data_IF_733932715925
#
_entry.id   IF_733932715925
#
_cell.length_a   1.000
_cell.length_b   1.000
_cell.length_c   1.000
_cell.angle_alpha   90.00
_cell.angle_beta   90.00
_cell.angle_gamma   90.00
#
_symmetry.space_group_name_H-M   'P 1'
#
loop_
_entity.id
_entity.type
_entity.pdbx_description
1 polymer ?
#
# COMPACT_ATOMS: atom_id res chain seq x y z
N UNK A 1 0.68 -34.24 -98.03
CA UNK A 1 1.22 -35.02 -97.06
C UNK A 1 0.95 -33.20 -96.07
N UNK A 2 -0.14 -33.55 -95.01
CA UNK A 2 0.03 -32.75 -94.02
C UNK A 2 -1.56 -32.91 -92.90
N UNK A 3 -0.78 -33.65 -91.77
CA UNK A 3 -2.15 -33.99 -90.94
C UNK A 3 -2.42 -32.90 -90.14
N UNK A 4 -3.51 -32.35 -90.45
CA UNK A 4 -3.93 -31.55 -89.33
C UNK A 4 -4.53 -32.26 -87.96
N UNK A 5 -3.78 -32.57 -87.11
CA UNK A 5 -4.18 -32.61 -85.98
C UNK A 5 -5.03 -31.54 -84.79
N UNK A 6 -6.38 -31.72 -84.93
CA UNK A 6 -7.66 -30.48 -84.66
C UNK A 6 -7.35 -31.12 -82.68
N UNK A 7 -7.09 -29.97 -82.30
CA UNK A 7 -8.20 -30.07 -81.37
C UNK A 7 -7.60 -30.55 -80.05
N UNK A 8 -6.69 -30.86 -79.08
CA UNK A 8 -6.76 -31.87 -78.24
C UNK A 8 -6.87 -31.11 -76.56
N UNK A 9 -8.18 -30.62 -76.26
CA UNK A 9 -8.24 -30.41 -75.32
C UNK A 9 -8.34 -31.29 -74.36
N UNK A 10 -7.04 -31.55 -73.54
CA UNK A 10 -6.86 -32.42 -72.57
C UNK A 10 -7.56 -32.30 -70.90
N UNK A 11 -8.54 -33.12 -70.78
CA UNK A 11 -9.76 -32.69 -69.56
C UNK A 11 -9.25 -32.90 -68.74
N UNK A 12 -7.86 -32.61 -68.25
CA UNK A 12 -7.35 -32.46 -66.87
C UNK A 12 -6.35 -30.81 -66.22
N UNK A 13 -6.02 -29.84 -67.22
CA UNK A 13 -5.52 -28.52 -67.24
C UNK A 13 -6.64 -27.72 -66.02
N UNK A 14 -7.52 -27.86 -66.05
CA UNK A 14 -8.97 -27.16 -65.64
C UNK A 14 -8.28 -27.49 -63.72
N UNK A 15 -8.71 -28.91 -63.66
CA UNK A 15 -8.92 -29.14 -62.30
C UNK A 15 -7.19 -29.10 -62.06
N UNK A 16 -6.16 -28.88 -62.28
CA UNK A 16 -4.67 -28.55 -61.57
C UNK A 16 -4.76 -27.34 -61.30
N UNK A 17 -5.14 -26.42 -61.98
CA UNK A 17 -5.60 -25.08 -61.76
C UNK A 17 -6.35 -24.50 -60.18
N UNK A 18 -7.51 -25.33 -60.36
CA UNK A 18 -8.31 -25.24 -58.92
C UNK A 18 -7.94 -25.58 -57.93
N UNK A 19 -6.95 -26.60 -58.02
CA UNK A 19 -5.95 -27.72 -57.01
C UNK A 19 -4.82 -26.82 -56.50
N UNK A 20 -4.25 -26.02 -57.14
CA UNK A 20 -3.42 -24.61 -56.78
C UNK A 20 -3.75 -23.40 -56.50
N UNK A 21 -5.25 -22.81 -56.84
CA UNK A 21 -5.63 -22.00 -55.66
C UNK A 21 -5.91 -21.91 -55.00
N UNK A 22 -7.19 -23.37 -54.80
CA UNK A 22 -7.13 -23.47 -53.35
C UNK A 22 -6.24 -23.85 -52.50
N UNK A 23 -5.11 -24.60 -52.92
CA UNK A 23 -4.03 -24.86 -51.66
C UNK A 23 -3.23 -23.08 -51.57
N UNK A 24 -2.71 -22.21 -52.75
CA UNK A 24 -2.46 -20.72 -52.35
C UNK A 24 -3.53 -20.02 -51.35
N UNK A 25 -4.94 -20.46 -51.36
CA UNK A 25 -5.91 -19.76 -50.39
C UNK A 25 -5.61 -20.21 -49.20
N UNK A 26 -5.71 -21.42 -48.92
CA UNK A 26 -5.50 -21.92 -47.81
C UNK A 26 -3.83 -21.69 -47.07
N UNK A 27 -3.02 -21.24 -47.88
CA UNK A 27 -1.94 -20.68 -47.04
C UNK A 27 -1.98 -19.31 -46.76
N UNK A 28 -2.14 -18.55 -47.93
CA UNK A 28 -2.83 -17.14 -47.34
C UNK A 28 -3.68 -16.83 -46.06
N UNK A 29 -4.59 -17.65 -45.98
CA UNK A 29 -5.47 -17.38 -44.98
C UNK A 29 -4.78 -17.90 -43.41
N UNK A 30 -3.79 -19.13 -43.57
CA UNK A 30 -3.26 -19.46 -42.83
C UNK A 30 -2.19 -18.44 -41.85
N UNK A 31 -1.51 -17.73 -42.92
CA UNK A 31 -0.60 -16.65 -42.84
C UNK A 31 -1.65 -15.46 -41.95
N UNK A 32 -2.28 -14.92 -42.57
CA UNK A 32 -3.29 -14.22 -42.25
C UNK A 32 -3.92 -14.18 -40.94
N UNK A 33 -4.27 -15.02 -40.43
CA UNK A 33 -4.74 -16.10 -39.01
C UNK A 33 -3.22 -15.94 -37.93
N UNK A 34 -2.03 -16.19 -38.43
CA UNK A 34 -1.41 -16.48 -37.37
C UNK A 34 -0.64 -14.93 -37.08
N UNK A 35 -0.84 -14.03 -37.92
CA UNK A 35 -0.70 -12.23 -38.18
C UNK A 35 -1.71 -12.06 -36.98
N UNK A 36 -2.81 -12.51 -37.46
CA UNK A 36 -3.98 -11.76 -36.13
C UNK A 36 -3.69 -12.48 -34.86
N UNK A 37 -3.49 -13.34 -34.69
CA UNK A 37 -2.53 -14.18 -33.58
C UNK A 37 -1.65 -13.48 -33.01
N UNK A 38 -0.64 -13.57 -33.39
CA UNK A 38 0.51 -12.64 -32.90
C UNK A 38 0.31 -11.44 -32.64
N UNK A 39 -0.44 -10.72 -32.86
CA UNK A 39 -1.08 -9.42 -32.88
C UNK A 39 -1.64 -9.41 -31.39
N UNK A 40 -2.87 -9.88 -31.43
CA UNK A 40 -3.71 -10.48 -30.28
C UNK A 40 -2.64 -10.82 -29.36
N UNK A 41 -1.83 -11.90 -29.39
CA UNK A 41 -1.10 -12.28 -27.94
C UNK A 41 0.10 -11.08 -27.82
N UNK A 42 0.79 -10.57 -28.50
CA UNK A 42 1.29 -9.14 -28.07
C UNK A 42 0.54 -8.36 -27.49
N UNK A 43 -0.68 -7.78 -27.84
CA UNK A 43 -1.30 -7.01 -26.76
C UNK A 43 -2.14 -7.48 -25.45
N UNK A 44 -2.69 -9.05 -25.60
CA UNK A 44 -3.06 -9.41 -24.58
C UNK A 44 -1.61 -9.80 -23.06
N UNK A 45 -0.57 -10.22 -23.67
CA UNK A 45 0.43 -10.16 -23.05
C UNK A 45 0.90 -8.29 -22.62
N UNK A 46 0.56 -7.73 -23.29
CA UNK A 46 1.06 -6.15 -22.85
C UNK A 46 0.15 -5.73 -21.43
N UNK A 47 -1.15 -6.43 -21.82
CA UNK A 47 -2.75 -5.68 -21.06
C UNK A 47 -2.35 -6.50 -20.16
N UNK A 48 -2.01 -7.64 -19.92
CA UNK A 48 -1.73 -8.66 -18.71
C UNK A 48 -0.67 -8.08 -17.65
N UNK A 49 0.29 -7.50 -18.64
CA UNK A 49 1.57 -6.90 -17.36
C UNK A 49 1.36 -5.84 -17.29
N UNK A 50 0.44 -4.53 -17.41
CA UNK A 50 -0.19 -3.86 -17.00
C UNK A 50 -0.95 -3.90 -16.16
N UNK A 51 -2.09 -4.86 -16.00
CA UNK A 51 -3.03 -5.13 -15.14
C UNK A 51 -1.94 -5.90 -13.93
N UNK A 52 -0.91 -6.66 -14.10
CA UNK A 52 -0.12 -7.46 -12.88
C UNK A 52 0.24 -5.95 -11.86
N UNK A 53 1.42 -4.98 -12.85
CA UNK A 53 2.02 -4.28 -11.84
C UNK A 53 0.90 -2.81 -11.63
N UNK A 54 -0.52 -2.98 -11.81
CA UNK A 54 -1.49 -2.27 -11.23
C UNK A 54 -1.87 -2.85 -9.85
N UNK A 55 -2.37 -4.24 -9.63
CA UNK A 55 -2.33 -4.85 -9.16
C UNK A 55 -1.22 -4.69 -7.96
N UNK A 56 -0.36 -4.02 -8.07
CA UNK A 56 1.18 -4.46 -7.25
C UNK A 56 1.35 -3.25 -6.80
N UNK A 57 0.94 -2.01 -7.26
CA UNK A 57 0.74 -0.30 -6.95
C UNK A 57 -0.08 -0.40 -5.90
N UNK A 58 -1.57 -0.68 -6.67
CA UNK A 58 -2.64 -1.25 -5.48
C UNK A 58 -2.31 -1.68 -4.19
N UNK A 59 -1.41 -2.75 -4.04
CA UNK A 59 -0.89 -3.60 -2.93
C UNK A 59 -0.27 -2.45 -2.12
N UNK A 60 0.78 -1.98 -2.57
CA UNK A 60 1.75 -1.14 -2.13
C UNK A 60 0.59 -0.08 -1.70
N UNK A 61 0.11 0.13 -2.11
CA UNK A 61 -0.97 1.50 -1.29
C UNK A 61 -1.74 0.95 -0.09
N UNK A 62 -2.08 -0.24 0.11
CA UNK A 62 -3.13 -0.47 0.51
C UNK A 62 -2.49 -1.23 2.17
N UNK A 63 -1.20 -1.30 1.81
CA UNK A 63 -0.53 -1.98 2.85
C UNK A 63 -0.22 -1.23 4.51
N UNK A 64 0.20 -0.35 3.81
CA UNK A 64 0.66 1.04 5.00
C UNK A 64 -0.94 0.98 5.45
N UNK A 65 -1.71 1.54 5.48
CA UNK A 65 -3.57 1.33 5.67
C UNK A 65 -3.38 0.20 7.17
N UNK A 66 -2.96 -0.65 7.11
CA UNK A 66 -3.24 -1.84 7.76
C UNK A 66 -2.05 -1.43 9.02
N UNK A 67 -1.48 0.01 9.65
CA UNK A 67 -0.96 -0.12 10.86
C UNK A 67 -1.91 0.04 12.24
N UNK A 68 -2.53 -0.86 12.73
CA UNK A 68 -3.43 -0.64 13.68
C UNK A 68 -2.22 -0.15 14.94
N UNK A 69 -2.66 1.54 15.15
CA UNK A 69 -2.37 2.00 16.30
C UNK A 69 -2.81 1.77 17.70
N UNK A 70 -2.38 0.57 18.25
CA UNK A 70 -2.49 -0.30 19.41
C UNK A 70 -2.37 0.56 20.46
N UNK A 71 -3.18 1.19 20.91
CA UNK A 71 -3.00 2.17 22.15
C UNK A 71 -3.15 1.25 23.01
N UNK A 72 -1.96 1.27 24.01
CA UNK A 72 -2.19 0.75 24.99
C UNK A 72 -2.48 1.51 26.41
N UNK A 73 -3.50 1.06 26.74
CA UNK A 73 -4.04 1.54 27.69
C UNK A 73 -3.70 0.64 29.27
N UNK A 74 -2.70 1.49 30.19
CA UNK A 74 -2.73 0.92 31.56
C UNK A 74 -4.37 0.98 32.39
N UNK A 75 -4.96 0.04 33.12
CA UNK A 75 -5.82 0.42 34.41
C UNK A 75 -5.32 0.11 35.58
N UNK A 76 -5.14 1.10 36.35
CA UNK A 76 -4.91 1.19 37.91
C UNK A 76 -5.89 0.02 38.24
N UNK A 77 -5.40 -0.43 39.09
CA UNK A 77 -5.96 -1.44 40.06
C UNK A 77 -7.23 -1.55 40.82
N UNK A 78 -6.05 -0.31 41.94
CA UNK A 78 -7.11 0.31 43.08
C UNK A 78 -7.76 1.73 42.50
N UNK A 79 -7.49 2.04 41.75
CA UNK A 79 -8.35 3.32 41.48
C UNK A 79 -9.79 3.90 40.29
N UNK A 80 -9.46 2.34 39.27
CA UNK A 80 -10.08 1.60 37.91
C UNK A 80 -9.71 2.98 36.58
N UNK A 81 -8.50 4.08 37.23
CA UNK A 81 -8.44 4.91 35.65
C UNK A 81 -7.68 4.40 35.50
N UNK A 82 -7.76 4.83 33.78
CA UNK A 82 -7.43 4.25 32.65
C UNK A 82 -6.74 5.40 32.17
N UNK A 83 -4.97 4.89 32.36
CA UNK A 83 -4.24 5.97 31.67
C UNK A 83 -3.63 5.43 30.73
N UNK A 84 -3.74 6.49 29.38
CA UNK A 84 -3.37 5.87 27.93
C UNK A 84 -1.89 6.13 27.87
N UNK A 85 -0.75 5.14 27.49
CA UNK A 85 0.47 4.66 27.22
C UNK A 85 0.85 5.14 26.35
N UNK A 86 1.27 6.56 26.31
CA UNK A 86 1.65 7.38 25.04
C UNK A 86 2.97 6.88 24.88
N UNK A 87 3.15 5.71 24.02
CA UNK A 87 4.68 5.65 23.72
C UNK A 87 4.97 6.88 23.22
N UNK A 88 5.90 7.85 23.27
CA UNK A 88 6.98 9.24 22.79
C UNK A 88 8.19 8.35 21.59
N UNK A 89 7.37 8.59 20.44
CA UNK A 89 8.43 8.40 19.66
C UNK A 89 9.50 9.31 19.67
N UNK A 90 10.49 8.75 20.32
CA UNK A 90 11.82 9.72 20.81
C UNK A 90 12.42 10.74 19.53
N UNK A 91 11.52 10.49 18.20
CA UNK A 91 12.01 11.38 17.26
C UNK A 91 11.28 13.01 17.32
N UNK A 92 10.02 13.37 18.00
CA UNK A 92 8.60 13.64 18.00
C UNK A 92 9.23 14.98 19.13
N UNK A 93 9.61 14.78 19.96
CA UNK A 93 9.87 15.48 21.61
C UNK A 93 11.49 15.61 21.76
N UNK A 94 11.99 17.09 22.16
CA UNK A 94 13.32 17.46 22.59
C UNK A 94 12.93 16.70 23.77
N UNK A 95 14.13 16.54 24.39
CA UNK A 95 14.63 15.52 25.89
C UNK A 95 14.03 16.87 26.34
N UNK A 96 14.45 18.29 26.31
CA UNK A 96 14.31 19.35 27.12
C UNK A 96 12.58 19.40 27.53
N UNK A 97 11.59 19.45 26.05
CA UNK A 97 10.58 19.31 26.17
C UNK A 97 10.05 18.15 27.25
N UNK A 98 10.53 17.09 26.78
CA UNK A 98 10.34 15.49 27.54
C UNK A 98 10.37 16.26 28.99
N UNK A 99 11.33 16.33 29.42
CA UNK A 99 11.29 16.89 31.08
C UNK A 99 10.83 17.30 31.84
N UNK A 100 10.55 18.97 31.02
CA UNK A 100 9.95 20.13 30.88
C UNK A 100 8.60 19.70 31.43
N UNK A 101 7.64 18.68 30.48
CA UNK A 101 6.28 18.32 30.69
C UNK A 101 6.38 17.10 31.79
N UNK A 102 7.05 16.61 32.10
CA UNK A 102 7.28 15.61 33.51
C UNK A 102 7.30 16.73 34.13
N UNK A 103 7.90 17.17 34.79
CA UNK A 103 8.25 18.24 36.17
C UNK A 103 7.18 18.81 36.01
N UNK A 104 6.16 19.94 35.46
CA UNK A 104 5.27 20.33 35.10
C UNK A 104 4.24 19.53 35.82
N UNK A 105 3.66 18.42 34.82
CA UNK A 105 2.23 17.66 35.61
C UNK A 105 2.82 16.95 36.86
N UNK A 106 4.01 16.95 36.75
CA UNK A 106 4.45 16.58 38.58
C UNK A 106 3.61 17.57 39.56
N UNK A 107 3.99 18.97 39.26
CA UNK A 107 4.36 20.23 40.41
C UNK A 107 2.82 20.10 40.26
N UNK A 108 1.90 20.16 39.27
CA UNK A 108 0.10 20.58 39.08
C UNK A 108 -0.35 19.32 39.72
N UNK A 109 -0.06 18.14 39.75
CA UNK A 109 -0.49 17.02 40.63
C UNK A 109 -0.25 17.47 41.91
N UNK A 110 1.15 17.84 42.52
CA UNK A 110 1.11 17.60 44.06
C UNK A 110 0.31 19.00 44.35
N UNK A 111 0.81 20.06 43.87
CA UNK A 111 -0.36 21.39 44.05
C UNK A 111 -2.37 21.22 44.41
N UNK A 112 -2.55 20.47 43.39
CA UNK A 112 -4.21 20.17 42.92
C UNK A 112 -4.50 19.21 44.16
N UNK A 113 -3.42 17.90 43.67
CA UNK A 113 -3.86 17.10 44.18
C UNK A 113 -4.18 16.63 45.68
N UNK A 114 -5.23 16.19 46.93
CA UNK A 114 -4.76 16.00 48.13
C UNK A 114 -4.90 14.70 48.53
N UNK A 115 -3.82 14.12 49.05
CA UNK A 115 -3.65 13.08 50.09
C UNK A 115 -2.57 13.26 51.75
N UNK A 116 -3.96 13.00 52.44
CA UNK A 116 -3.40 13.27 54.19
C UNK A 116 -2.34 12.77 54.40
N UNK A 117 -1.56 11.51 54.31
CA UNK A 117 -0.69 10.79 54.16
C UNK A 117 0.59 11.54 53.66
N UNK A 118 0.83 12.18 52.08
CA UNK A 118 2.20 12.60 51.80
C UNK A 118 1.65 14.13 52.08
N UNK A 119 0.91 14.93 52.42
CA UNK A 119 0.71 16.39 52.36
C UNK A 119 1.77 17.29 52.57
N UNK A 120 2.57 16.56 53.81
CA UNK A 120 3.40 17.48 54.07
C UNK A 120 4.86 17.90 52.89
N UNK A 121 5.19 16.44 52.74
CA UNK A 121 5.94 16.01 51.30
C UNK A 121 5.41 16.86 49.63
N UNK A 122 4.43 17.09 49.93
CA UNK A 122 3.76 17.90 48.24
C UNK A 122 3.91 18.95 49.05
N UNK A 123 3.70 19.55 50.16
CA UNK A 123 3.92 21.01 50.52
C UNK A 123 5.26 21.01 49.98
N UNK A 124 6.37 20.67 50.55
CA UNK A 124 7.89 20.84 50.56
C UNK A 124 7.93 21.20 48.98
N UNK A 125 7.68 20.14 48.41
CA UNK A 125 8.02 19.61 47.01
C UNK A 125 7.61 20.88 46.41
N UNK A 126 6.01 21.74 46.46
CA UNK A 126 5.79 22.46 45.74
C UNK A 126 6.41 24.03 45.88
N UNK A 127 7.10 24.08 47.53
CA UNK A 127 7.70 25.17 47.70
C UNK A 127 9.27 25.29 47.37
N UNK A 128 9.68 23.95 46.71
CA UNK A 128 11.23 23.92 46.17
C UNK A 128 10.96 24.00 44.72
N UNK A 129 9.91 23.69 43.70
CA UNK A 129 9.52 24.04 42.91
C UNK A 129 9.10 25.48 42.26
N UNK A 130 8.88 26.15 43.28
CA UNK A 130 7.88 27.48 43.14
C UNK A 130 9.05 28.79 42.79
N UNK A 131 8.85 29.77 42.05
CA UNK A 131 9.63 30.97 42.51
C UNK A 131 8.91 31.44 43.92
N UNK A 132 9.72 32.66 44.20
CA UNK A 132 9.78 32.94 45.72
C UNK A 132 8.09 33.67 46.29
N UNK A 133 7.55 34.27 44.73
CA UNK A 133 6.77 35.02 44.76
C UNK A 133 5.28 33.88 44.26
N UNK A 134 5.98 32.69 43.80
CA UNK A 134 4.14 31.99 44.04
C UNK A 134 4.17 30.95 44.73
N UNK A 135 5.54 30.81 45.32
CA UNK A 135 5.26 29.99 46.86
C UNK A 135 4.57 30.52 48.05
N UNK A 136 4.43 32.32 47.98
CA UNK A 136 3.85 33.01 48.78
C UNK A 136 2.31 33.19 48.44
N UNK A 137 1.45 32.51 47.31
CA UNK A 137 0.60 32.33 47.08
C UNK A 137 -0.11 30.86 47.34
N UNK A 138 0.55 30.05 47.62
CA UNK A 138 0.02 28.69 47.74
C UNK A 138 -0.09 28.68 49.28
#
# INVERSE_FOLDING_TARGET
>A
MGFKLSGLKLPGFNKKKEVTDSSTTFEEKNVLMQEKMNRIYKFGGIAGIAVGVLSLLALNGALPLKSTVVEAYLINGVTGVAERLTSVKKENLSENEALAKYFITQYVKRREGYNYFSLQHDYDYVLLYSAENVATDY
#
